data_IF_509190618244
#
_entry.id   IF_509190618244
#
_cell.length_a   1.000
_cell.length_b   1.000
_cell.length_c   1.000
_cell.angle_alpha   90.00
_cell.angle_beta   90.00
_cell.angle_gamma   90.00
#
_symmetry.space_group_name_H-M   'P 1'
#
loop_
_entity.id
_entity.type
_entity.pdbx_description
1 polymer ?
#
# COMPACT_ATOMS: atom_id res chain seq x y z
N UNK A 1 -4.56 0.83 -22.82
CA UNK A 1 -5.17 1.98 -21.50
C UNK A 1 -4.84 1.33 -20.25
N UNK A 2 -4.17 -0.08 -20.31
CA UNK A 2 -4.00 -0.46 -18.87
C UNK A 2 -2.25 -0.22 -18.51
N UNK A 3 -1.38 0.65 -19.40
CA UNK A 3 -0.11 0.42 -18.73
C UNK A 3 0.13 1.77 -18.41
N UNK A 4 -1.08 2.67 -18.39
CA UNK A 4 -0.51 4.21 -18.02
C UNK A 4 -0.81 4.15 -16.26
N UNK A 5 -2.38 3.80 -16.24
CA UNK A 5 -2.34 3.48 -14.61
C UNK A 5 -0.82 2.92 -13.83
N UNK A 6 0.03 2.13 -14.59
CA UNK A 6 1.08 1.05 -13.53
C UNK A 6 2.67 2.01 -13.81
N UNK A 7 2.53 3.28 -14.38
CA UNK A 7 3.56 4.38 -14.47
C UNK A 7 3.27 5.33 -13.29
N UNK A 8 4.37 5.21 -12.37
CA UNK A 8 4.22 6.12 -11.30
C UNK A 8 3.37 6.16 -10.19
N UNK A 9 2.99 5.37 -9.43
CA UNK A 9 2.19 5.72 -8.40
C UNK A 9 3.14 4.88 -7.36
N UNK A 10 3.91 5.79 -5.94
CA UNK A 10 3.93 5.85 -4.86
C UNK A 10 4.21 3.91 -4.27
N UNK A 11 4.43 3.58 -3.09
CA UNK A 11 4.92 2.26 -3.19
C UNK A 11 3.20 1.65 -2.61
N UNK A 12 2.28 2.25 -2.09
CA UNK A 12 0.77 1.97 -2.38
C UNK A 12 0.21 1.91 -3.56
N UNK A 13 0.88 2.43 -4.34
CA UNK A 13 -0.30 1.98 -5.81
C UNK A 13 0.74 1.16 -6.33
N UNK A 14 1.77 0.59 -6.20
CA UNK A 14 2.60 -0.53 -7.07
C UNK A 14 1.84 -1.73 -6.51
N UNK A 15 1.16 -1.88 -5.37
CA UNK A 15 0.26 -2.75 -4.36
C UNK A 15 -0.74 -2.82 -4.87
N UNK A 16 -1.37 -1.74 -5.10
CA UNK A 16 -3.08 -1.72 -5.94
C UNK A 16 -3.21 -2.38 -7.59
N UNK A 17 -1.64 -1.78 -8.28
CA UNK A 17 -1.49 -2.61 -9.49
C UNK A 17 -1.58 -4.00 -9.32
N UNK A 18 -0.06 -4.12 -8.29
CA UNK A 18 -0.42 -5.95 -7.98
C UNK A 18 -1.38 -6.77 -8.00
N UNK A 19 -2.39 -6.31 -7.13
CA UNK A 19 -3.81 -6.71 -6.48
C UNK A 19 -4.53 -6.79 -7.95
N UNK A 20 -4.62 -5.83 -8.48
CA UNK A 20 -5.70 -5.65 -10.06
C UNK A 20 -5.22 -6.33 -10.98
N UNK A 21 -3.99 -6.82 -11.18
CA UNK A 21 -3.25 -7.49 -11.68
C UNK A 21 -3.37 -9.17 -11.32
N UNK A 22 -3.80 -9.70 -10.28
CA UNK A 22 -4.02 -10.59 -9.27
C UNK A 22 -5.14 -10.82 -9.33
N UNK A 23 -6.16 -9.92 -9.49
CA UNK A 23 -7.40 -10.43 -9.69
C UNK A 23 -7.97 -10.88 -10.86
N UNK A 24 -7.74 -10.22 -11.74
CA UNK A 24 -7.54 -10.36 -13.57
C UNK A 24 -6.69 -11.54 -13.47
N UNK A 25 -5.63 -12.04 -13.23
CA UNK A 25 -5.42 -13.17 -13.76
C UNK A 25 -6.33 -14.35 -12.98
N UNK A 26 -6.34 -14.58 -11.84
CA UNK A 26 -7.34 -15.42 -11.21
C UNK A 26 -8.33 -15.42 -12.00
N UNK A 27 -9.91 -14.63 -12.87
CA UNK A 27 -10.63 -14.61 -12.96
C UNK A 27 -10.44 -15.37 -14.53
N UNK A 28 -9.40 -14.96 -14.89
CA UNK A 28 -8.67 -16.08 -16.01
C UNK A 28 -8.53 -17.38 -16.48
N UNK A 29 -8.21 -17.78 -14.99
CA UNK A 29 -7.75 -19.04 -14.86
C UNK A 29 -8.72 -19.64 -14.48
N UNK A 30 -9.83 -19.20 -13.62
CA UNK A 30 -11.51 -19.28 -13.46
C UNK A 30 -12.19 -19.74 -14.81
N UNK A 31 -12.34 -19.19 -15.62
CA UNK A 31 -12.63 -19.25 -16.97
C UNK A 31 -12.01 -20.43 -17.82
N UNK A 32 -10.76 -20.66 -17.37
CA UNK A 32 -10.41 -21.97 -18.26
C UNK A 32 -10.59 -22.94 -17.42
N UNK A 33 -10.51 -23.08 -15.84
CA UNK A 33 -11.30 -24.50 -15.21
C UNK A 33 -12.73 -24.98 -15.71
N UNK A 34 -13.56 -23.80 -15.59
CA UNK A 34 -15.04 -23.96 -16.04
C UNK A 34 -15.27 -24.46 -17.59
N UNK A 35 -14.16 -24.08 -18.46
CA UNK A 35 -14.46 -24.88 -20.23
C UNK A 35 -13.74 -26.37 -20.32
N UNK A 36 -12.63 -26.68 -19.07
CA UNK A 36 -11.80 -28.14 -19.44
C UNK A 36 -13.14 -29.47 -18.98
N UNK A 37 -14.02 -29.32 -18.48
CA UNK A 37 -15.02 -30.11 -17.73
C UNK A 37 -15.92 -30.27 -18.73
N UNK A 38 -15.99 -29.21 -20.59
CA UNK A 38 -16.81 -28.99 -21.26
C UNK A 38 -16.57 -29.95 -22.27
N UNK A 39 -14.83 -29.66 -22.63
CA UNK A 39 -14.36 -30.60 -23.59
C UNK A 39 -14.31 -31.98 -23.85
N UNK A 40 -14.69 -32.85 -22.00
CA UNK A 40 -14.68 -34.19 -21.60
C UNK A 40 -13.35 -34.39 -21.06
N UNK A 41 -12.18 -33.22 -21.00
CA UNK A 41 -10.94 -33.53 -20.19
C UNK A 41 -11.20 -33.37 -19.06
N UNK A 42 -11.74 -33.20 -17.80
CA UNK A 42 -11.76 -33.14 -16.60
C UNK A 42 -12.91 -33.99 -16.08
N UNK A 43 -12.73 -34.91 -14.52
CA UNK A 43 -13.83 -35.09 -13.99
C UNK A 43 -14.15 -34.43 -13.25
N UNK A 44 -15.41 -34.57 -12.82
CA UNK A 44 -15.74 -33.47 -11.96
C UNK A 44 -15.35 -33.47 -10.37
N UNK A 45 -14.96 -34.11 -10.16
CA UNK A 45 -13.80 -34.90 -8.72
C UNK A 45 -12.71 -33.75 -8.74
N UNK A 46 -11.99 -33.20 -10.29
CA UNK A 46 -11.20 -32.63 -10.21
C UNK A 46 -11.37 -31.31 -10.73
N UNK A 47 -12.58 -31.35 -10.80
CA UNK A 47 -13.00 -29.83 -10.89
C UNK A 47 -13.27 -29.30 -9.48
N UNK A 48 -13.89 -29.79 -8.89
CA UNK A 48 -14.19 -29.21 -7.00
C UNK A 48 -13.06 -29.26 -6.58
N UNK A 49 -11.83 -29.95 -6.59
CA UNK A 49 -10.10 -30.24 -6.45
C UNK A 49 -9.77 -28.89 -6.59
N UNK A 50 -9.79 -28.56 -7.72
CA UNK A 50 -9.52 -27.42 -8.72
C UNK A 50 -10.06 -25.73 -7.80
N UNK A 51 -11.37 -26.01 -7.99
CA UNK A 51 -12.03 -25.04 -7.32
C UNK A 51 -11.57 -24.59 -5.88
N UNK A 52 -11.49 -25.64 -5.31
CA UNK A 52 -11.10 -25.39 -3.71
C UNK A 52 -9.81 -24.31 -3.72
N UNK A 53 -9.23 -25.16 -4.94
CA UNK A 53 -7.66 -24.84 -4.35
C UNK A 53 -7.65 -23.00 -4.91
N UNK A 54 -8.28 -23.18 -5.62
CA UNK A 54 -8.07 -21.35 -6.70
C UNK A 54 -9.24 -20.24 -5.58
N UNK A 55 -9.90 -21.00 -4.90
CA UNK A 55 -10.69 -20.33 -4.09
C UNK A 55 -10.01 -19.95 -2.75
N UNK A 56 -9.19 -20.82 -2.03
CA UNK A 56 -8.94 -20.81 -0.75
C UNK A 56 -7.14 -19.51 -1.15
N UNK A 57 -6.33 -19.95 -2.61
CA UNK A 57 -5.37 -19.13 -3.33
C UNK A 57 -6.03 -17.79 -3.23
N UNK A 58 -7.38 -17.25 -3.96
CA UNK A 58 -7.46 -15.81 -4.10
C UNK A 58 -7.86 -15.18 -2.95
N UNK A 59 -8.55 -16.19 -1.87
CA UNK A 59 -8.87 -15.37 -0.93
C UNK A 59 -7.55 -15.29 -0.26
N UNK A 60 -6.36 -16.06 0.01
CA UNK A 60 -5.31 -15.73 0.88
C UNK A 60 -4.58 -14.39 0.12
N UNK A 61 -4.18 -14.76 -1.47
CA UNK A 61 -3.77 -13.83 -2.23
C UNK A 61 -4.05 -12.27 -1.26
N UNK A 62 -5.16 -12.33 -2.25
CA UNK A 62 -6.28 -10.78 -2.20
C UNK A 62 -5.91 -9.94 -0.48
N UNK A 63 -6.42 -11.30 0.28
CA UNK A 63 -6.39 -10.66 1.83
C UNK A 63 -4.83 -10.17 2.07
N UNK A 64 -3.86 -10.68 2.06
CA UNK A 64 -2.16 -10.34 2.21
C UNK A 64 -2.18 -9.27 1.44
N UNK A 65 -2.53 -8.98 -0.09
CA UNK A 65 -2.12 -7.47 -0.98
C UNK A 65 -2.87 -6.65 -0.50
N UNK A 66 -4.23 -6.74 0.32
CA UNK A 66 -5.05 -5.58 0.40
C UNK A 66 -4.46 -5.50 2.38
N UNK A 67 -3.88 -6.05 2.99
CA UNK A 67 -3.70 -5.80 3.79
C UNK A 67 -2.04 -5.17 3.70
N UNK A 68 -1.07 -5.54 3.34
CA UNK A 68 0.19 -4.63 2.83
C UNK A 68 -0.39 -3.33 2.24
N UNK A 69 -1.15 -3.05 1.13
CA UNK A 69 -1.23 -1.81 0.72
C UNK A 69 -2.34 -0.77 1.94
N UNK A 70 -3.30 -1.38 2.85
CA UNK A 70 -3.19 -0.50 3.79
C UNK A 70 -2.67 -0.08 4.84
N UNK A 71 -1.44 -0.70 5.10
CA UNK A 71 -0.27 -0.88 6.56
C UNK A 71 0.48 0.04 5.73
N UNK A 72 1.46 -0.01 4.10
CA UNK A 72 1.75 1.45 3.29
C UNK A 72 0.79 2.41 3.72
N UNK A 73 -0.35 2.40 3.39
CA UNK A 73 -1.03 3.63 3.61
C UNK A 73 -1.28 4.51 4.39
N UNK A 74 -1.39 3.72 5.94
CA UNK A 74 -1.20 4.05 7.07
C UNK A 74 -0.33 5.05 7.31
N UNK A 75 0.58 4.56 7.38
CA UNK A 75 2.27 4.48 7.35
C UNK A 75 2.41 5.58 6.81
N UNK A 76 2.26 5.75 5.53
CA UNK A 76 2.33 7.36 4.95
C UNK A 76 1.73 8.24 5.25
N UNK A 77 0.49 8.32 5.71
CA UNK A 77 -0.24 9.24 6.29
C UNK A 77 -0.01 9.83 7.68
N UNK A 78 0.23 9.07 8.28
CA UNK A 78 1.25 9.03 9.82
C UNK A 78 2.46 9.55 9.48
N UNK A 79 3.50 9.83 8.30
CA UNK A 79 4.65 10.41 8.26
C UNK A 79 4.02 11.91 7.74
N UNK A 80 3.32 11.98 6.83
CA UNK A 80 3.01 13.42 6.12
C UNK A 80 2.46 14.35 7.28
N UNK A 81 1.62 13.29 8.43
CA UNK A 81 0.82 13.92 9.47
C UNK A 81 1.67 14.75 10.55
N UNK A 82 2.66 13.90 11.18
CA UNK A 82 4.16 14.11 11.64
C UNK A 82 5.10 15.11 10.80
N UNK A 83 5.27 15.34 9.51
CA UNK A 83 5.95 16.12 9.05
C UNK A 83 5.22 17.20 8.80
N UNK A 84 3.97 17.48 8.57
CA UNK A 84 3.07 19.04 8.78
C UNK A 84 3.75 19.24 10.21
N UNK A 85 3.10 18.95 11.56
CA UNK A 85 3.15 18.45 12.93
C UNK A 85 4.58 19.25 12.78
N UNK A 86 5.84 18.87 12.44
CA UNK A 86 6.87 18.98 12.61
C UNK A 86 7.02 20.46 12.15
N UNK A 87 6.84 20.97 10.52
CA UNK A 87 7.30 21.86 9.99
C UNK A 87 6.16 23.26 10.52
N UNK A 88 4.76 23.01 11.59
CA UNK A 88 4.26 23.88 12.05
C UNK A 88 4.94 24.42 13.26
N UNK A 89 5.29 23.45 14.08
CA UNK A 89 6.17 23.85 15.37
C UNK A 89 7.61 24.96 14.68
N UNK A 90 8.12 24.32 13.90
CA UNK A 90 9.42 25.00 13.25
C UNK A 90 8.89 26.39 12.93
N UNK A 91 7.80 26.90 12.22
CA UNK A 91 6.99 27.80 11.60
C UNK A 91 6.72 28.66 12.88
N UNK A 92 5.88 28.16 14.01
CA UNK A 92 5.96 28.85 15.32
C UNK A 92 7.33 29.44 15.79
N UNK A 93 8.26 28.58 16.11
CA UNK A 93 10.16 29.22 16.64
C UNK A 93 10.10 30.21 15.86
N UNK A 94 10.56 30.21 14.68
CA UNK A 94 10.63 31.29 13.43
C UNK A 94 9.72 32.73 13.65
N UNK A 95 8.53 32.41 14.05
CA UNK A 95 7.93 33.66 14.04
C UNK A 95 7.35 33.84 14.95
N UNK A 96 8.15 34.02 16.22
CA UNK A 96 8.03 34.26 17.40
C UNK A 96 8.07 35.80 17.80
N UNK A 97 7.54 36.52 18.51
CA UNK A 97 7.76 38.03 18.48
C UNK A 97 8.75 38.45 19.86
N UNK A 98 9.36 37.33 20.15
CA UNK A 98 10.91 37.19 20.90
C UNK A 98 11.66 36.56 20.56
N UNK A 99 12.98 37.40 20.78
CA UNK A 99 13.74 35.98 20.35
C UNK A 99 14.22 34.66 20.89
N UNK A 100 13.53 33.42 20.92
CA UNK A 100 13.97 32.29 21.06
C UNK A 100 15.27 31.28 20.90
N UNK A 101 15.62 30.83 21.39
CA UNK A 101 16.44 29.90 21.59
C UNK A 101 16.60 28.40 22.45
N UNK A 102 16.92 27.29 21.54
CA UNK A 102 16.63 25.55 22.14
C UNK A 102 18.05 25.40 22.34
N UNK A 103 18.66 24.71 23.61
CA UNK A 103 19.63 24.50 24.47
C UNK A 103 19.86 22.62 24.39
N UNK A 104 20.77 22.30 23.84
CA UNK A 104 20.93 20.75 23.91
C UNK A 104 21.57 20.52 25.35
N UNK A 105 21.54 18.95 25.46
CA UNK A 105 22.02 18.58 27.07
C UNK A 105 23.29 18.79 27.16
N UNK A 106 24.22 19.38 26.38
CA UNK A 106 25.39 19.74 26.71
C UNK A 106 25.36 21.49 27.14
N UNK A 107 24.32 22.31 27.34
CA UNK A 107 24.12 23.46 27.25
C UNK A 107 24.26 24.72 26.29
N UNK A 108 24.35 24.03 24.72
CA UNK A 108 24.88 24.47 23.65
C UNK A 108 23.69 24.79 22.51
N UNK A 109 23.49 26.09 21.97
CA UNK A 109 22.72 26.29 21.69
C UNK A 109 22.49 25.80 20.24
N UNK A 110 21.47 25.00 20.13
CA UNK A 110 21.40 24.61 18.71
C UNK A 110 20.63 24.62 17.81
N UNK A 111 19.40 26.01 18.42
CA UNK A 111 18.44 26.19 17.19
C UNK A 111 18.11 27.78 17.77
N UNK A 112 18.04 28.72 16.42
CA UNK A 112 17.74 30.06 17.53
C UNK A 112 17.54 31.05 16.45
N UNK A 113 16.20 31.42 16.46
CA UNK A 113 15.19 32.10 15.86
C UNK A 113 15.88 33.57 14.86
N UNK A 114 16.24 33.59 13.70
CA UNK A 114 16.78 35.50 13.36
C UNK A 114 15.96 36.26 13.26
N UNK A 115 15.68 37.00 14.44
CA UNK A 115 14.89 38.27 14.72
C UNK A 115 15.90 39.67 13.91
#
# INVERSE_FOLDING_TARGET
LFAWHLKDQGPAGRLKAGLLLYVVGTFGVYGVVYLLPMSGWMSSTLENKLYCILDISFKIGTSTLIVSWHDVSTNMRSRSAAEIEAEDMQGLIDNASVPIFAVDGSGRVSQWNRK
#
